data_IF_592103279814
#
_entry.id   IF_592103279814
#
_cell.length_a   1.000
_cell.length_b   1.000
_cell.length_c   1.000
_cell.angle_alpha   90.00
_cell.angle_beta   90.00
_cell.angle_gamma   90.00
#
_symmetry.space_group_name_H-M   'P 1'
#
loop_
_entity.id
_entity.type
_entity.pdbx_description
1 polymer ?
#
# COMPACT_ATOMS: atom_id res chain seq x y z
N UNK A 1 14.58 -8.73 11.89
CA UNK A 1 13.42 -7.67 12.69
C UNK A 1 12.29 -8.76 12.41
N UNK A 2 11.81 -8.90 14.00
CA UNK A 2 10.61 -10.17 14.10
C UNK A 2 9.38 -9.09 13.55
N UNK A 3 8.64 -9.66 12.82
CA UNK A 3 7.50 -9.22 11.82
C UNK A 3 6.06 -9.21 12.74
N UNK A 4 6.68 -9.38 14.45
CA UNK A 4 5.38 -9.56 15.18
C UNK A 4 4.58 -8.15 15.66
N UNK A 5 5.33 -6.82 15.12
CA UNK A 5 4.39 -5.83 15.37
C UNK A 5 3.27 -5.90 14.86
N UNK A 6 3.30 -6.08 13.30
CA UNK A 6 2.21 -5.81 12.47
C UNK A 6 1.07 -7.31 11.86
N UNK A 7 0.55 -7.47 12.06
CA UNK A 7 -0.74 -8.48 11.10
C UNK A 7 -0.45 -8.70 10.07
N UNK A 8 0.30 -7.22 8.78
CA UNK A 8 0.21 -7.57 7.37
C UNK A 8 1.81 -6.92 7.03
N UNK A 9 2.22 -7.19 6.45
CA UNK A 9 3.44 -6.23 5.89
C UNK A 9 3.31 -7.01 4.47
N UNK A 10 3.77 -5.84 3.60
CA UNK A 10 4.35 -6.30 2.08
C UNK A 10 5.39 -5.59 1.61
N UNK A 11 6.51 -6.12 0.86
CA UNK A 11 7.80 -5.61 0.18
C UNK A 11 7.29 -4.77 -0.81
N UNK A 12 7.83 -3.23 -1.25
CA UNK A 12 7.48 -2.42 -2.20
C UNK A 12 8.94 -2.01 -2.44
N UNK A 13 8.84 -1.93 -3.89
CA UNK A 13 9.62 -1.76 -4.90
C UNK A 13 10.04 -0.11 -4.80
N UNK A 14 10.71 0.34 -4.53
CA UNK A 14 11.13 2.13 -4.88
C UNK A 14 11.62 2.37 -6.09
N UNK A 15 11.05 3.10 -6.81
CA UNK A 15 11.21 3.47 -8.19
C UNK A 15 11.79 4.97 -8.22
N UNK A 16 13.02 4.99 -9.20
CA UNK A 16 13.22 6.77 -9.47
C UNK A 16 12.63 7.72 -8.91
N UNK A 17 11.33 7.00 -9.61
CA UNK A 17 10.54 8.29 -9.74
C UNK A 17 9.93 8.98 -8.30
N UNK A 18 10.27 7.70 -6.94
CA UNK A 18 9.79 8.22 -5.91
C UNK A 18 10.90 9.04 -4.96
N UNK A 19 11.75 9.48 -5.84
CA UNK A 19 13.24 10.29 -5.22
C UNK A 19 12.97 11.48 -5.93
N UNK A 20 13.28 12.57 -4.91
CA UNK A 20 13.08 13.69 -4.96
C UNK A 20 14.68 14.46 -5.36
N UNK A 21 14.63 15.58 -5.56
CA UNK A 21 15.78 16.19 -5.93
C UNK A 21 17.02 16.22 -4.95
N UNK A 22 17.02 15.96 -3.57
CA UNK A 22 17.75 15.51 -2.79
C UNK A 22 17.95 14.03 -2.58
N UNK A 23 17.58 13.07 -3.38
CA UNK A 23 18.02 11.95 -3.50
C UNK A 23 17.70 10.95 -2.25
N UNK A 24 16.78 11.67 -2.19
CA UNK A 24 15.87 10.76 -0.42
C UNK A 24 14.84 10.81 -1.18
N UNK A 25 13.94 9.49 -0.77
CA UNK A 25 12.32 8.96 -1.36
C UNK A 25 11.20 10.03 -0.96
N UNK A 26 10.63 11.15 -1.58
CA UNK A 26 10.01 11.92 -1.64
C UNK A 26 8.53 11.98 -0.13
N UNK A 27 8.77 12.04 0.71
CA UNK A 27 7.33 12.67 1.47
C UNK A 27 6.07 11.99 1.18
N UNK A 28 5.79 12.47 0.16
CA UNK A 28 4.08 12.26 -0.47
C UNK A 28 4.00 11.05 -1.35
N UNK A 29 5.36 10.24 -1.71
CA UNK A 29 5.62 8.78 -2.13
C UNK A 29 5.21 7.70 -0.87
N UNK A 30 5.16 8.02 0.38
CA UNK A 30 4.47 7.16 1.43
C UNK A 30 3.14 7.09 1.76
N UNK A 31 2.30 8.34 0.95
CA UNK A 31 1.16 7.54 0.49
C UNK A 31 0.72 7.06 -0.28
N UNK A 32 1.13 7.14 -1.28
CA UNK A 32 1.31 6.14 -2.67
C UNK A 32 1.35 4.68 -1.87
N UNK A 33 2.53 4.33 -0.93
CA UNK A 33 3.08 3.25 -0.52
C UNK A 33 1.46 2.81 0.63
N UNK A 34 1.54 3.25 1.27
CA UNK A 34 0.33 3.18 2.41
C UNK A 34 -0.89 2.79 1.67
N UNK A 35 -1.29 3.07 0.35
CA UNK A 35 -2.31 2.97 -0.49
C UNK A 35 -2.23 1.81 -1.53
N UNK A 36 -0.92 1.11 -1.39
CA UNK A 36 -0.76 0.30 -2.32
C UNK A 36 -1.04 -0.97 -0.94
N UNK A 37 -0.13 -1.26 0.19
CA UNK A 37 -0.02 -1.60 1.64
C UNK A 37 -1.60 -1.98 1.64
N UNK A 38 -2.54 -0.89 1.95
CA UNK A 38 -4.18 -0.98 2.21
C UNK A 38 -4.74 -1.82 1.11
N UNK A 39 -4.27 -1.43 -0.59
CA UNK A 39 -5.21 -2.59 -1.24
C UNK A 39 -5.03 -4.17 -1.47
N UNK A 40 -3.40 -4.11 -1.01
CA UNK A 40 -2.96 -5.55 -0.54
C UNK A 40 -3.64 -6.01 0.45
N UNK A 41 -3.71 -5.52 1.80
CA UNK A 41 -4.60 -5.82 3.05
C UNK A 41 -5.66 -6.39 2.66
N UNK A 42 -6.55 -5.58 2.15
CA UNK A 42 -7.96 -5.46 1.96
C UNK A 42 -7.93 -6.94 1.23
N UNK A 43 -7.29 -7.38 -0.50
CA UNK A 43 -7.09 -8.62 -0.88
C UNK A 43 -6.79 -9.70 -0.06
N UNK A 44 -5.99 -9.59 0.56
CA UNK A 44 -5.46 -10.49 1.62
C UNK A 44 -6.57 -11.10 2.73
N UNK A 45 -7.31 -10.06 3.45
CA UNK A 45 -8.59 -10.37 3.67
C UNK A 45 -9.76 -11.03 3.13
N UNK A 46 -9.59 -10.91 1.77
CA UNK A 46 -10.88 -11.54 0.85
C UNK A 46 -11.98 -10.28 0.91
N UNK A 47 -12.07 -9.44 1.16
CA UNK A 47 -12.74 -8.22 1.42
C UNK A 47 -13.16 -7.29 -0.35
N UNK A 48 -12.54 -8.06 -0.88
CA UNK A 48 -12.57 -7.84 -2.29
C UNK A 48 -12.36 -8.71 -3.48
N UNK A 49 -13.20 -9.47 -3.54
CA UNK A 49 -13.80 -10.77 -4.10
C UNK A 49 -13.91 -11.07 -5.86
N UNK A 50 -14.99 -9.71 -6.04
CA UNK A 50 -15.08 -9.74 -7.30
C UNK A 50 -13.55 -8.47 -8.77
N UNK A 51 -12.89 -8.26 -8.11
CA UNK A 51 -12.71 -7.04 -8.66
C UNK A 51 -13.41 -6.20 -9.20
N UNK A 52 -14.26 -5.60 -8.66
CA UNK A 52 -14.91 -4.70 -8.93
C UNK A 52 -15.01 -3.79 -7.82
N UNK A 53 -14.83 -1.93 -7.93
CA UNK A 53 -14.77 -1.21 -7.10
C UNK A 53 -15.90 -1.21 -6.14
N UNK A 54 -16.93 -1.19 -6.78
CA UNK A 54 -18.48 -0.98 -6.49
C UNK A 54 -18.86 -2.43 -4.77
N UNK A 55 -18.11 -3.38 -4.92
CA UNK A 55 -18.00 -4.47 -3.83
C UNK A 55 -17.22 -4.12 -2.33
N UNK A 56 -16.56 -3.16 -2.68
CA UNK A 56 -15.78 -2.36 -1.38
C UNK A 56 -17.01 -1.54 -0.99
N UNK A 57 -17.20 -1.66 0.29
CA UNK A 57 -18.19 -1.09 1.51
C UNK A 57 -17.38 0.01 1.88
N UNK A 58 -16.18 0.27 1.51
CA UNK A 58 -15.36 1.56 2.11
C UNK A 58 -14.71 2.11 0.44
N UNK A 59 -14.39 3.08 0.93
CA UNK A 59 -13.58 3.74 -0.45
C UNK A 59 -12.16 3.81 0.05
N UNK A 60 -11.36 3.25 -0.97
CA UNK A 60 -9.50 3.07 -0.49
C UNK A 60 -9.56 4.74 -2.04
N UNK A 61 -8.25 5.44 -1.07
CA UNK A 61 -8.18 6.61 -1.49
C UNK A 61 -6.54 6.94 -1.35
#
# INVERSE_FOLDING_TARGET
MSDDLFRFSIPITVRYRDIDAQGHVNHAAYFSFMEQARVEYVRQLGLWTSGRWDDLGFIIV
#
